data_IF_972240471221
#
_entry.id   IF_972240471221
#
_cell.length_a   1.000
_cell.length_b   1.000
_cell.length_c   1.000
_cell.angle_alpha   90.00
_cell.angle_beta   90.00
_cell.angle_gamma   90.00
#
_symmetry.space_group_name_H-M   'P 1'
#
loop_
_entity.id
_entity.type
_entity.pdbx_description
1 polymer ?
#
# COMPACT_ATOMS: atom_id res chain seq x y z
N UNK A 1 85.82 -23.14 -5.57
CA UNK A 1 84.85 -22.69 -4.35
C UNK A 1 84.01 -21.68 -5.03
N UNK A 2 82.79 -22.16 -5.22
CA UNK A 2 81.93 -21.56 -5.85
C UNK A 2 80.34 -21.45 -4.80
N UNK A 3 80.10 -20.34 -4.37
CA UNK A 3 78.95 -20.20 -3.36
C UNK A 3 77.72 -19.92 -3.83
N UNK A 4 76.93 -20.89 -4.06
CA UNK A 4 75.56 -20.89 -4.63
C UNK A 4 74.66 -19.76 -4.01
N UNK A 5 73.80 -18.74 -4.02
CA UNK A 5 73.63 -17.79 -3.70
C UNK A 5 71.83 -18.72 -3.94
N UNK A 6 71.28 -19.02 -2.95
CA UNK A 6 69.45 -19.45 -3.06
C UNK A 6 68.21 -17.77 -3.16
N UNK A 7 67.99 -17.44 -4.43
CA UNK A 7 67.24 -16.73 -4.66
C UNK A 7 65.62 -17.19 -3.29
N UNK A 8 65.11 -16.40 -2.57
CA UNK A 8 63.93 -16.83 -1.57
C UNK A 8 63.24 -15.96 -2.72
N UNK A 9 61.92 -16.81 -3.65
CA UNK A 9 60.61 -15.98 -4.25
C UNK A 9 59.47 -15.80 -2.85
N UNK A 10 59.03 -14.61 -2.47
CA UNK A 10 58.27 -14.36 -1.81
C UNK A 10 56.76 -14.35 -2.25
N UNK A 11 55.98 -15.05 -2.27
CA UNK A 11 54.58 -15.64 -2.87
C UNK A 11 53.83 -14.70 -1.99
N UNK A 12 53.29 -13.66 -2.01
CA UNK A 12 52.18 -12.65 -1.46
C UNK A 12 50.55 -13.34 -1.67
N UNK A 13 50.15 -14.21 -1.34
CA UNK A 13 49.28 -14.93 -1.14
C UNK A 13 48.21 -13.73 -1.02
N UNK A 14 47.14 -13.06 -1.84
CA UNK A 14 45.94 -12.07 -1.76
C UNK A 14 45.06 -12.91 -1.50
N UNK A 15 44.95 -12.90 -0.07
CA UNK A 15 43.11 -13.49 0.86
C UNK A 15 42.62 -12.41 -0.04
N UNK A 16 41.69 -12.60 -1.11
CA UNK A 16 40.14 -11.70 -1.45
C UNK A 16 39.18 -12.45 0.05
N UNK A 17 39.50 -11.84 0.82
CA UNK A 17 37.73 -11.66 1.88
C UNK A 17 36.62 -11.88 0.87
N UNK A 18 35.92 -12.54 0.48
CA UNK A 18 34.62 -12.29 0.37
C UNK A 18 33.60 -12.03 1.38
N UNK A 19 33.18 -10.61 1.62
CA UNK A 19 32.32 -9.96 2.75
C UNK A 19 31.10 -10.89 1.78
N UNK A 20 30.52 -12.04 2.63
CA UNK A 20 29.64 -12.33 2.09
C UNK A 20 28.30 -11.81 3.01
N UNK A 21 27.58 -10.55 2.65
CA UNK A 21 26.60 -9.85 3.63
C UNK A 21 25.60 -11.00 4.06
N UNK A 22 25.40 -11.88 5.13
CA UNK A 22 23.83 -12.18 5.57
C UNK A 22 23.12 -10.92 5.54
N UNK A 23 22.36 -11.17 4.33
CA UNK A 23 20.60 -11.30 4.45
C UNK A 23 20.16 -11.42 4.91
N UNK A 24 19.30 -10.73 6.09
CA UNK A 24 18.72 -11.63 7.45
C UNK A 24 17.43 -12.13 6.46
N UNK A 25 17.18 -13.33 6.42
CA UNK A 25 15.59 -14.01 5.88
C UNK A 25 15.07 -13.14 6.87
N UNK A 26 14.23 -12.59 6.35
CA UNK A 26 13.16 -12.10 6.56
C UNK A 26 12.07 -13.17 6.40
N UNK A 27 11.39 -13.95 7.52
CA UNK A 27 10.23 -14.41 7.61
C UNK A 27 9.51 -13.69 7.76
N UNK A 28 8.63 -13.85 6.44
CA UNK A 28 7.48 -13.35 6.77
C UNK A 28 6.24 -13.68 7.68
N UNK A 29 6.65 -13.48 8.84
CA UNK A 29 5.97 -14.37 9.89
C UNK A 29 5.32 -13.39 11.47
N UNK A 30 5.50 -11.67 10.55
CA UNK A 30 5.17 -10.45 11.85
C UNK A 30 3.63 -10.72 12.35
N UNK A 31 3.04 -11.50 12.87
CA UNK A 31 1.65 -11.95 13.06
C UNK A 31 1.30 -10.63 13.26
N UNK A 32 0.03 -9.70 12.64
CA UNK A 32 -0.55 -8.39 12.46
C UNK A 32 -0.89 -8.59 13.59
N UNK A 33 -0.78 -7.31 14.82
CA UNK A 33 -1.22 -7.33 16.24
C UNK A 33 -2.08 -6.03 16.25
N UNK A 34 -3.42 -6.36 17.10
CA UNK A 34 -4.13 -5.68 17.10
C UNK A 34 -3.52 -4.92 18.82
N UNK A 35 -4.02 -3.53 18.77
CA UNK A 35 -3.49 -2.64 20.12
C UNK A 35 -4.64 -3.29 20.90
N UNK A 36 -4.25 -3.76 22.40
CA UNK A 36 -5.04 -4.83 23.24
C UNK A 36 -5.58 -3.71 24.35
N UNK A 37 -5.58 -2.05 23.69
CA UNK A 37 -6.02 -0.65 24.48
C UNK A 37 -7.07 -0.06 23.93
N UNK A 38 -7.84 -0.63 22.73
CA UNK A 38 -8.90 -0.58 21.77
C UNK A 38 -9.89 -0.89 22.23
N UNK A 39 -10.94 0.28 22.49
CA UNK A 39 -12.16 -0.32 23.38
C UNK A 39 -13.18 -1.06 21.81
N UNK A 40 -14.09 -1.80 22.79
CA UNK A 40 -15.06 -2.38 22.02
C UNK A 40 -16.29 -1.10 21.62
N UNK A 41 -16.94 -1.29 20.70
CA UNK A 41 -18.65 -0.41 20.08
C UNK A 41 -19.34 -0.82 20.70
N UNK A 42 -19.32 0.65 21.45
CA UNK A 42 -20.98 0.80 22.10
C UNK A 42 -21.94 0.92 21.61
N UNK A 43 -22.79 0.13 21.01
CA UNK A 43 -24.24 0.57 20.12
C UNK A 43 -25.13 1.64 20.79
N UNK A 44 -25.78 2.43 20.12
CA UNK A 44 -26.22 3.63 20.34
C UNK A 44 -27.70 3.52 19.54
N UNK A 45 -28.65 4.30 20.38
CA UNK A 45 -30.46 3.69 19.62
C UNK A 45 -30.50 5.17 18.47
N UNK A 46 -31.70 4.64 18.00
CA UNK A 46 -31.80 5.90 16.40
C UNK A 46 -31.00 5.72 15.21
N UNK A 47 -30.25 4.48 14.70
CA UNK A 47 -29.39 4.26 14.13
C UNK A 47 -30.04 3.74 12.84
N UNK A 48 -30.52 4.46 11.67
CA UNK A 48 -31.19 4.02 10.56
C UNK A 48 -30.80 4.51 9.62
N UNK A 49 -30.88 3.94 7.84
CA UNK A 49 -30.98 4.64 7.14
C UNK A 49 -29.87 3.88 6.00
N UNK A 50 -29.94 4.38 4.61
CA UNK A 50 -29.37 4.27 3.86
C UNK A 50 -27.79 4.51 3.22
N UNK A 51 -26.58 4.63 3.12
CA UNK A 51 -25.42 4.97 3.03
C UNK A 51 -24.52 4.79 1.79
N UNK A 52 -24.19 5.36 1.03
CA UNK A 52 -23.42 5.15 -0.33
C UNK A 52 -22.45 5.54 -0.14
N UNK A 53 -21.25 4.62 -0.75
CA UNK A 53 -19.65 4.89 -0.33
C UNK A 53 -19.49 4.26 -1.79
N UNK A 54 -18.84 5.48 -2.21
CA UNK A 54 -18.33 5.46 -3.64
C UNK A 54 -16.39 5.99 -3.25
N UNK A 55 -16.05 5.18 -3.96
CA UNK A 55 -13.86 5.27 -4.05
C UNK A 55 -13.37 4.42 -4.28
N UNK A 56 -12.35 3.85 -3.57
CA UNK A 56 -11.07 3.03 -3.56
C UNK A 56 -11.63 1.33 -3.88
N UNK A 57 -10.87 1.11 -4.94
CA UNK A 57 -10.88 -0.32 -5.33
C UNK A 57 -9.87 -1.29 -3.84
N UNK A 58 -8.75 -0.90 -3.72
CA UNK A 58 -8.41 -1.18 -2.79
C UNK A 58 -9.08 -0.97 -1.33
N UNK A 59 -9.99 -0.26 -1.14
CA UNK A 59 -10.70 -0.10 0.56
C UNK A 59 -12.05 -1.56 0.05
N UNK A 60 -12.50 -1.77 -1.08
CA UNK A 60 -13.88 -2.12 -1.40
C UNK A 60 -13.99 -3.04 -0.93
N UNK A 61 -12.92 -4.32 -0.39
CA UNK A 61 -13.43 -5.76 0.43
C UNK A 61 -13.78 -5.40 1.95
N UNK A 62 -12.76 -4.54 2.48
CA UNK A 62 -12.71 -4.04 3.56
C UNK A 62 -13.65 -2.91 3.95
N UNK A 63 -14.15 -2.37 3.47
CA UNK A 63 -15.78 -0.98 3.68
C UNK A 63 -16.93 -2.59 3.55
N UNK A 64 -16.74 -3.44 2.64
CA UNK A 64 -17.77 -4.93 2.69
C UNK A 64 -17.53 -5.59 4.18
N UNK A 65 -16.72 -6.46 4.45
CA UNK A 65 -16.55 -6.51 5.57
C UNK A 65 -16.72 -5.54 7.30
N UNK A 66 -16.49 -3.86 7.56
CA UNK A 66 -17.29 -3.46 8.14
C UNK A 66 -18.41 -3.21 7.71
N UNK A 67 -19.14 -3.36 6.50
CA UNK A 67 -20.72 -2.61 6.64
C UNK A 67 -21.44 -4.05 7.19
N UNK A 68 -20.96 -5.53 6.88
CA UNK A 68 -21.24 -6.84 6.96
C UNK A 68 -21.15 -6.56 8.68
N UNK A 69 -19.76 -6.42 9.43
CA UNK A 69 -19.77 -6.49 10.78
C UNK A 69 -20.79 -5.51 11.48
N UNK A 70 -21.00 -3.88 10.96
CA UNK A 70 -21.52 -3.07 11.30
C UNK A 70 -23.32 -2.91 11.46
N UNK A 71 -23.68 -3.96 10.13
CA UNK A 71 -25.25 -4.18 10.43
C UNK A 71 -25.47 -5.70 11.06
N UNK A 72 -24.58 -6.02 11.53
CA UNK A 72 -24.79 -6.93 12.94
C UNK A 72 -25.26 -6.22 13.81
N UNK A 73 -25.34 -4.52 14.11
CA UNK A 73 -25.47 -4.09 15.49
C UNK A 73 -26.51 -3.61 14.90
N UNK A 74 -26.62 -2.79 13.80
CA UNK A 74 -28.28 -2.29 13.26
C UNK A 74 -28.53 -2.83 11.95
N UNK A 75 -29.86 -3.96 12.17
CA UNK A 75 -29.68 -4.53 10.65
C UNK A 75 -30.84 -4.09 9.99
N UNK A 76 -31.32 -2.94 10.72
CA UNK A 76 -32.11 -1.88 9.13
C UNK A 76 -31.51 -1.28 8.20
N UNK A 77 -29.92 -1.15 8.56
CA UNK A 77 -28.68 0.16 8.20
C UNK A 77 -28.57 -1.13 6.87
N UNK A 78 -28.43 -0.11 5.48
CA UNK A 78 -28.02 -0.64 3.91
C UNK A 78 -26.80 0.51 3.80
N UNK A 79 -25.69 -0.13 3.44
CA UNK A 79 -24.84 0.24 2.94
C UNK A 79 -24.31 -0.16 1.49
N UNK A 80 -24.45 0.47 0.05
CA UNK A 80 -23.80 0.46 -1.13
C UNK A 80 -22.83 0.76 -0.80
N UNK A 81 -21.77 0.11 -1.92
CA UNK A 81 -20.25 0.05 -1.37
C UNK A 81 -19.88 0.05 -3.35
N UNK A 82 -19.19 0.88 -4.13
CA UNK A 82 -18.68 1.28 -4.92
C UNK A 82 -17.17 1.26 -5.28
N UNK A 83 -16.38 0.32 -5.45
CA UNK A 83 -15.01 0.19 -5.64
C UNK A 83 -14.28 0.65 -6.81
N UNK A 84 -14.64 1.63 -7.45
CA UNK A 84 -14.40 2.10 -8.73
C UNK A 84 -12.94 2.79 -8.91
N UNK A 85 -12.08 3.46 -7.92
CA UNK A 85 -11.19 3.82 -7.97
C UNK A 85 -11.03 5.30 -7.22
N UNK A 86 -9.85 5.85 -6.26
CA UNK A 86 -10.30 6.74 -5.74
C UNK A 86 -10.67 7.85 -5.92
N UNK A 87 -10.37 8.02 -7.30
CA UNK A 87 -10.83 9.21 -8.16
C UNK A 87 -11.91 9.53 -8.35
N UNK A 88 -12.77 8.39 -7.97
CA UNK A 88 -14.55 8.37 -8.08
C UNK A 88 -15.35 9.22 -6.51
N UNK A 89 -14.26 8.94 -5.15
CA UNK A 89 -14.67 9.55 -4.24
C UNK A 89 -14.97 11.39 -4.27
N UNK A 90 -14.20 12.10 -4.73
CA UNK A 90 -14.28 13.67 -4.59
C UNK A 90 -15.90 14.21 -5.27
N UNK A 91 -15.83 13.72 -6.64
CA UNK A 91 -17.45 14.11 -7.22
C UNK A 91 -18.16 13.54 -6.63
N UNK A 92 -18.75 11.87 -6.07
CA UNK A 92 -19.25 11.55 -5.45
C UNK A 92 -19.56 12.35 -3.93
N UNK A 93 -19.00 12.72 -3.16
CA UNK A 93 -19.01 13.39 -2.38
C UNK A 93 -19.84 14.78 -2.57
N UNK A 94 -18.84 15.69 -3.58
CA UNK A 94 -19.73 16.85 -3.83
C UNK A 94 -21.19 16.67 -4.67
N UNK A 95 -21.20 15.93 -5.38
CA UNK A 95 -22.70 15.63 -5.99
C UNK A 95 -23.34 15.04 -4.77
N UNK A 96 -23.19 14.76 -3.51
CA UNK A 96 -24.41 14.39 -2.55
C UNK A 96 -24.65 12.24 -2.60
N UNK A 97 -23.91 11.76 -3.72
CA UNK A 97 -24.26 10.65 -4.52
C UNK A 97 -23.55 9.50 -3.44
N UNK A 98 -22.54 10.34 -2.86
CA UNK A 98 -22.50 9.33 -2.00
C UNK A 98 -22.28 10.20 -0.65
N UNK A 99 -22.25 9.32 0.71
CA UNK A 99 -21.84 9.75 2.10
C UNK A 99 -20.23 9.47 2.66
N UNK A 100 -20.08 8.44 1.99
CA UNK A 100 -18.85 7.71 2.38
C UNK A 100 -17.59 7.79 0.58
N UNK A 101 -16.40 8.35 1.26
CA UNK A 101 -15.26 7.94 0.19
C UNK A 101 -14.50 8.10 0.71
N UNK A 102 -14.04 6.08 0.49
CA UNK A 102 -12.74 5.54 0.75
C UNK A 102 -12.09 5.78 -0.37
N UNK A 103 -10.69 6.34 -0.59
CA UNK A 103 -9.21 6.68 -0.95
C UNK A 103 -8.21 5.87 -0.23
N UNK A 104 -7.52 5.31 -1.03
CA UNK A 104 -6.28 4.80 -0.62
C UNK A 104 -4.73 5.67 -1.25
N UNK A 105 -5.26 6.91 -1.49
CA UNK A 105 -4.23 8.59 -1.42
C UNK A 105 -4.93 9.47 -0.66
N UNK A 106 -4.31 10.24 -0.79
CA UNK A 106 -5.11 11.82 -0.23
C UNK A 106 -5.79 12.43 -1.25
N UNK A 107 -6.72 13.17 -1.19
CA UNK A 107 -7.22 14.01 -1.98
C UNK A 107 -5.99 14.96 -2.81
N UNK A 108 -6.37 15.09 -4.26
CA UNK A 108 -5.69 16.05 -4.32
C UNK A 108 -5.64 17.35 -4.37
N UNK A 109 -5.06 18.60 -4.72
CA UNK A 109 -5.00 19.78 -4.40
C UNK A 109 -6.51 20.34 -5.08
N UNK A 110 -6.43 19.99 -6.06
CA UNK A 110 -7.75 20.60 -7.42
C UNK A 110 -8.90 19.60 -7.06
N UNK A 111 -8.87 18.18 -6.23
CA UNK A 111 -10.27 17.33 -5.43
C UNK A 111 -10.30 18.59 -4.54
N UNK A 112 -9.52 19.23 -3.77
CA UNK A 112 -9.85 20.00 -2.64
C UNK A 112 -10.68 20.75 -3.01
N UNK A 113 -9.63 21.82 -3.60
CA UNK A 113 -10.09 23.37 -4.76
C UNK A 113 -12.05 22.67 -4.92
N UNK A 114 -11.97 21.97 -5.70
CA UNK A 114 -13.24 21.50 -6.32
C UNK A 114 -14.21 21.35 -4.88
N UNK A 115 -14.24 20.64 -3.97
CA UNK A 115 -15.12 20.59 -2.44
C UNK A 115 -15.23 21.90 -2.15
N UNK A 116 -14.00 22.44 -2.04
CA UNK A 116 -14.59 23.90 -0.83
C UNK A 116 -15.00 24.83 -2.01
N UNK A 117 -14.76 24.83 -3.05
CA UNK A 117 -15.49 26.12 -4.16
C UNK A 117 -17.12 25.77 -3.62
N UNK A 118 -17.58 24.56 -3.86
CA UNK A 118 -19.36 24.48 -3.53
C UNK A 118 -19.50 24.14 -1.95
N UNK A 119 -19.08 24.22 -1.32
CA UNK A 119 -19.43 23.90 0.40
C UNK A 119 -18.71 25.03 1.40
N UNK A 120 -18.08 25.58 0.91
CA UNK A 120 -16.96 26.76 1.37
C UNK A 120 -15.92 26.49 2.85
N UNK A 121 -15.70 24.77 2.76
CA UNK A 121 -14.93 24.12 3.80
C UNK A 121 -14.46 22.73 3.05
N UNK A 122 -13.56 22.52 3.72
CA UNK A 122 -12.67 21.67 3.03
C UNK A 122 -13.56 19.84 3.52
N UNK A 123 -12.78 19.07 2.80
CA UNK A 123 -13.31 17.72 2.95
C UNK A 123 -12.95 17.01 4.19
N UNK A 124 -13.86 15.73 5.27
CA UNK A 124 -13.25 15.69 6.23
C UNK A 124 -12.67 14.18 5.76
N UNK A 125 -11.05 14.28 6.36
CA UNK A 125 -10.63 12.42 6.10
C UNK A 125 -10.22 12.02 7.21
N UNK A 126 -10.36 10.82 7.78
CA UNK A 126 -10.46 9.94 8.16
C UNK A 126 -9.46 8.77 8.33
N UNK A 127 -8.33 8.79 8.28
CA UNK A 127 -7.10 7.35 8.53
C UNK A 127 -8.70 5.86 9.26
N UNK A 128 -8.52 4.96 8.51
CA UNK A 128 -9.03 4.01 8.99
C UNK A 128 -8.35 2.36 9.07
N UNK A 129 -7.01 2.86 8.69
CA UNK A 129 -6.03 1.47 8.29
C UNK A 129 -5.09 1.92 7.75
N UNK A 130 -3.57 1.03 8.24
CA UNK A 130 -2.41 1.05 7.46
C UNK A 130 -1.97 0.43 6.47
N UNK A 131 -1.70 1.08 5.54
CA UNK A 131 -0.93 0.17 3.92
C UNK A 131 0.17 -0.07 3.89
N UNK A 132 0.66 -1.19 3.71
CA UNK A 132 2.22 -0.95 3.11
C UNK A 132 1.87 -1.14 1.96
N UNK A 133 1.75 -0.54 0.59
CA UNK A 133 1.96 -0.80 -0.41
C UNK A 133 3.07 -1.81 -0.67
N UNK A 134 2.68 -2.82 -1.28
CA UNK A 134 3.54 -3.81 -1.89
C UNK A 134 4.27 -4.08 -3.08
N UNK A 135 5.66 -4.37 -3.44
CA UNK A 135 5.77 -4.72 -4.84
C UNK A 135 5.94 -5.88 -4.78
N UNK A 136 5.19 -6.68 -5.57
CA UNK A 136 5.23 -8.08 -5.78
C UNK A 136 5.96 -8.48 -7.04
N UNK A 137 6.40 -9.89 -6.43
CA UNK A 137 6.76 -10.91 -7.51
C UNK A 137 5.97 -12.38 -7.05
N UNK A 138 6.20 -13.00 -8.82
CA UNK A 138 5.94 -14.07 -8.21
C UNK A 138 6.61 -15.09 -7.27
N UNK A 139 5.95 -15.93 -6.89
CA UNK A 139 6.23 -16.79 -5.69
C UNK A 139 7.94 -17.55 -6.05
N UNK A 140 8.21 -17.73 -7.27
CA UNK A 140 9.24 -18.33 -7.61
C UNK A 140 10.35 -17.59 -8.22
N UNK A 141 9.97 -16.28 -8.22
CA UNK A 141 10.92 -15.56 -8.60
C UNK A 141 12.29 -14.90 -7.54
N UNK A 142 13.22 -15.23 -8.11
CA UNK A 142 14.85 -15.45 -7.06
C UNK A 142 15.11 -13.41 -6.45
N UNK A 143 14.70 -13.01 -7.28
CA UNK A 143 14.75 -11.58 -6.37
C UNK A 143 14.70 -11.17 -5.15
N UNK A 144 15.38 -10.84 -4.41
CA UNK A 144 15.37 -10.89 -3.05
C UNK A 144 14.90 -9.73 -2.27
N UNK A 145 15.02 -8.11 -3.22
CA UNK A 145 14.44 -7.34 -2.85
C UNK A 145 14.66 -5.52 -4.12
N UNK A 146 14.15 -4.95 -4.06
CA UNK A 146 14.82 -3.91 -4.75
C UNK A 146 14.66 -2.35 -4.04
N UNK A 147 15.92 -1.36 -4.76
CA UNK A 147 15.75 -0.25 -4.24
C UNK A 147 14.53 0.91 -4.68
N UNK A 148 14.64 1.85 -4.52
CA UNK A 148 13.40 2.58 -5.19
C UNK A 148 14.23 3.03 -6.11
N UNK A 149 15.19 3.46 -6.67
CA UNK A 149 15.69 3.69 -8.25
C UNK A 149 15.76 2.17 -8.94
N UNK A 150 15.45 1.02 -8.31
CA UNK A 150 15.60 -0.21 -9.42
C UNK A 150 13.95 -0.16 -9.43
N UNK A 151 12.95 0.00 -8.45
CA UNK A 151 11.60 -0.07 -8.82
C UNK A 151 10.92 1.34 -9.94
N UNK A 152 11.82 2.31 -9.28
CA UNK A 152 11.62 3.35 -10.63
C UNK A 152 12.18 3.33 -12.21
N UNK A 153 13.17 2.33 -12.04
CA UNK A 153 13.72 2.13 -13.30
C UNK A 153 13.22 0.74 -13.85
N UNK A 154 12.31 0.02 -13.69
CA UNK A 154 11.70 -1.01 -14.02
C UNK A 154 10.37 -0.43 -14.21
N UNK A 155 9.66 0.84 -13.59
CA UNK A 155 8.02 0.73 -13.97
C UNK A 155 8.07 1.79 -14.64
N UNK A 156 8.72 3.24 -14.65
CA UNK A 156 9.00 4.52 -15.19
C UNK A 156 10.02 4.33 -16.82
N UNK A 157 9.38 5.49 -17.64
CA UNK A 157 10.55 5.98 -18.76
C UNK A 157 11.05 7.13 -18.07
N UNK A 158 11.22 7.52 -17.04
CA UNK A 158 11.33 9.15 -16.68
C UNK A 158 12.46 8.95 -15.56
N UNK A 159 13.00 7.82 -14.75
CA UNK A 159 13.22 7.15 -13.98
C UNK A 159 14.24 8.37 -12.82
N UNK A 160 13.37 9.20 -12.26
CA UNK A 160 13.42 10.33 -11.23
C UNK A 160 14.01 9.82 -10.13
N UNK A 161 14.39 8.61 -9.84
CA UNK A 161 15.67 8.17 -8.60
C UNK A 161 16.31 8.13 -9.25
N UNK A 162 17.44 8.34 -10.39
CA UNK A 162 18.67 8.63 -11.00
C UNK A 162 19.01 7.03 -11.57
N UNK A 163 18.34 6.05 -11.45
CA UNK A 163 18.67 5.00 -11.92
C UNK A 163 19.68 5.38 -13.45
N UNK A 164 20.78 5.24 -14.31
CA UNK A 164 21.18 5.35 -15.48
C UNK A 164 20.62 4.94 -16.31
N UNK A 165 20.26 3.68 -16.77
CA UNK A 165 19.27 2.66 -17.04
C UNK A 165 18.02 2.54 -16.85
N UNK A 166 17.04 1.96 -18.00
CA UNK A 166 15.75 1.28 -17.42
C UNK A 166 16.63 0.02 -17.66
N UNK A 167 15.46 -1.19 -16.81
CA UNK A 167 15.65 -2.28 -16.21
C UNK A 167 14.00 -2.95 -16.74
N UNK A 168 14.38 -3.96 -17.77
CA UNK A 168 14.06 -4.68 -18.91
C UNK A 168 13.91 -5.80 -18.47
N UNK A 169 14.86 -6.32 -17.88
CA UNK A 169 15.35 -8.07 -17.82
C UNK A 169 15.54 -8.11 -16.50
N UNK A 170 15.47 -9.43 -16.21
CA UNK A 170 15.93 -9.22 -14.65
C UNK A 170 17.55 -10.17 -14.50
N UNK A 171 18.08 -9.90 -15.82
CA UNK A 171 19.37 -10.76 -15.38
C UNK A 171 20.10 -9.16 -15.28
N UNK A 172 19.49 -7.78 -15.47
CA UNK A 172 20.38 -6.96 -15.38
C UNK A 172 20.26 -6.62 -13.54
N UNK A 173 19.50 -7.39 -13.42
CA UNK A 173 19.31 -7.03 -11.55
C UNK A 173 20.30 -8.22 -10.67
N UNK A 174 21.16 -8.75 -11.17
CA UNK A 174 22.06 -10.11 -11.34
C UNK A 174 21.44 -11.35 -11.20
N UNK A 175 20.03 -11.64 -11.51
CA UNK A 175 19.38 -12.44 -11.25
C UNK A 175 19.77 -13.99 -12.26
N UNK A 176 19.84 -14.91 -12.07
CA UNK A 176 20.62 -16.04 -12.61
C UNK A 176 19.07 -17.12 -12.70
N UNK A 177 19.34 -18.21 -13.56
CA UNK A 177 18.24 -19.24 -14.13
C UNK A 177 17.37 -18.54 -14.70
N UNK A 178 16.04 -19.37 -15.04
CA UNK A 178 15.30 -20.09 -15.72
C UNK A 178 14.47 -18.27 -16.29
N UNK A 179 14.38 -17.22 -15.15
CA UNK A 179 13.67 -16.27 -15.54
C UNK A 179 14.85 -15.08 -15.94
N UNK A 180 15.92 -14.92 -16.02
CA UNK A 180 16.66 -14.54 -15.98
C UNK A 180 17.16 -13.05 -17.09
N UNK A 181 17.01 -14.29 -17.79
CA UNK A 181 17.30 -13.28 -19.80
C UNK A 181 15.15 -13.07 -19.90
N UNK A 182 14.05 -13.65 -19.19
CA UNK A 182 12.88 -13.14 -19.29
C UNK A 182 12.99 -11.64 -19.24
N UNK A 183 11.84 -10.91 -20.36
CA UNK A 183 11.51 -9.24 -20.18
C UNK A 183 10.60 -8.91 -18.92
N UNK A 184 10.80 -8.31 -18.09
CA UNK A 184 10.33 -7.81 -16.72
C UNK A 184 8.35 -8.03 -17.05
N UNK A 185 7.27 -8.56 -16.70
CA UNK A 185 5.98 -8.05 -17.20
C UNK A 185 5.73 -7.07 -16.21
N UNK A 186 5.27 -5.92 -16.72
CA UNK A 186 4.97 -5.09 -15.59
C UNK A 186 3.32 -5.17 -15.31
N UNK A 187 2.86 -5.35 -13.61
CA UNK A 187 1.63 -5.10 -13.52
C UNK A 187 1.42 -3.56 -12.64
N UNK A 188 0.25 -3.23 -13.42
CA UNK A 188 0.04 -1.95 -12.34
C UNK A 188 -1.79 -1.60 -12.08
N UNK A 189 -1.65 -0.28 -12.17
CA UNK A 189 -3.40 0.09 -11.77
C UNK A 189 -3.76 1.20 -13.38
N UNK A 190 -4.89 1.55 -13.33
CA UNK A 190 -5.47 2.59 -14.25
C UNK A 190 -5.27 3.90 -13.68
N UNK A 191 -5.54 4.68 -14.43
CA UNK A 191 -5.79 6.85 -13.58
C UNK A 191 -6.34 6.75 -12.64
N UNK A 192 -7.69 5.75 -12.45
CA UNK A 192 -8.49 6.60 -11.03
C UNK A 192 -8.29 5.35 -10.32
N UNK A 193 -7.12 4.70 -10.24
CA UNK A 193 -7.08 4.17 -8.60
C UNK A 193 -6.22 5.49 -8.16
N UNK A 194 -6.53 5.52 -6.93
CA UNK A 194 -5.58 5.73 -5.99
C UNK A 194 -4.45 5.60 -5.47
N UNK A 195 -3.96 3.90 -5.73
CA UNK A 195 -2.61 3.49 -5.68
C UNK A 195 -1.74 3.69 -6.86
N UNK A 196 -2.34 3.37 -8.11
CA UNK A 196 -2.04 4.18 -8.84
C UNK A 196 -1.14 5.59 -8.65
N UNK A 197 -2.21 6.51 -8.35
CA UNK A 197 -1.66 8.04 -7.84
C UNK A 197 -0.41 7.90 -6.83
N UNK A 198 -1.22 6.98 -5.84
CA UNK A 198 0.28 6.91 -5.10
C UNK A 198 1.61 6.45 -4.95
N UNK A 199 1.41 5.44 -6.00
CA UNK A 199 2.83 4.51 -6.69
C UNK A 199 3.69 5.64 -7.42
N UNK A 200 2.69 6.83 -8.63
CA UNK A 200 3.42 7.38 -9.29
C UNK A 200 4.16 8.58 -8.15
N UNK A 201 3.34 9.01 -7.55
CA UNK A 201 3.84 10.39 -6.75
C UNK A 201 5.55 9.81 -5.67
N UNK A 202 5.30 8.63 -5.34
CA UNK A 202 6.24 8.20 -4.23
C UNK A 202 7.19 7.55 -4.63
N UNK A 203 6.77 6.18 -5.45
CA UNK A 203 8.14 5.42 -6.15
C UNK A 203 8.03 5.50 -7.26
N UNK A 204 7.37 6.60 -8.30
CA UNK A 204 8.11 7.03 -9.37
C UNK A 204 8.52 8.83 -9.67
N UNK A 205 8.41 9.24 -8.18
CA UNK A 205 8.47 10.86 -7.91
C UNK A 205 7.79 11.70 -9.12
N UNK A 206 6.71 11.14 -8.97
CA UNK A 206 5.91 11.97 -10.39
C UNK A 206 6.29 11.62 -11.58
N UNK A 207 7.17 10.59 -11.89
CA UNK A 207 8.13 10.27 -13.76
C UNK A 207 6.50 9.34 -13.96
N UNK A 208 6.64 9.37 -15.68
CA UNK A 208 5.85 8.36 -16.30
C UNK A 208 6.01 6.97 -16.23
N UNK A 209 4.93 6.48 -16.15
CA UNK A 209 5.25 5.13 -16.76
C UNK A 209 5.41 4.62 -17.74
N UNK A 210 6.15 3.81 -17.90
CA UNK A 210 6.45 2.90 -19.23
C UNK A 210 4.82 2.01 -20.04
N UNK A 211 5.08 2.15 -20.91
CA UNK A 211 3.92 1.97 -21.71
C UNK A 211 3.47 0.88 -21.62
N UNK A 212 4.39 0.03 -21.32
CA UNK A 212 4.30 -1.58 -21.45
C UNK A 212 3.80 -2.01 -20.33
N UNK A 213 3.37 -1.13 -19.13
CA UNK A 213 2.67 -1.55 -18.01
C UNK A 213 1.09 -2.33 -17.95
N UNK A 214 0.89 -3.31 -18.44
CA UNK A 214 -0.03 -4.33 -18.41
C UNK A 214 -1.18 -3.81 -16.72
N UNK A 215 -2.30 -2.55 -17.60
CA UNK A 215 -2.68 -1.77 -16.45
C UNK A 215 -3.99 -2.83 -15.84
N UNK A 216 -4.53 -2.81 -14.58
CA UNK A 216 -5.82 -4.07 -14.27
C UNK A 216 -6.76 -3.06 -13.53
N UNK A 217 -8.08 -3.19 -13.85
CA UNK A 217 -9.08 -2.87 -13.22
C UNK A 217 -8.91 -2.89 -11.61
N UNK A 218 -8.02 -3.29 -10.72
CA UNK A 218 -8.20 -4.12 -9.42
C UNK A 218 -7.04 -4.27 -8.72
N UNK A 219 -6.98 -3.89 -7.48
CA UNK A 219 -5.55 -4.63 -6.77
C UNK A 219 -5.57 -6.41 -6.63
N UNK A 220 -6.72 -7.22 -6.56
CA UNK A 220 -6.98 -8.30 -6.95
C UNK A 220 -6.11 -8.91 -8.05
N UNK A 221 -6.18 -8.04 -9.38
CA UNK A 221 -6.35 -8.28 -10.85
C UNK A 221 -4.68 -8.25 -11.39
N UNK A 222 -4.17 -7.36 -10.47
CA UNK A 222 -2.52 -6.99 -10.58
C UNK A 222 -1.82 -8.20 -9.67
N UNK A 223 -2.17 -8.92 -8.63
CA UNK A 223 -1.75 -10.02 -7.71
C UNK A 223 -1.81 -11.30 -8.50
N UNK A 224 -3.24 -11.44 -9.24
CA UNK A 224 -3.54 -13.00 -10.40
C UNK A 224 -2.36 -12.60 -11.09
N UNK A 225 -2.66 -11.93 -11.93
CA UNK A 225 -1.36 -11.23 -12.97
C UNK A 225 0.17 -11.63 -12.82
N UNK A 226 0.70 -11.33 -11.41
CA UNK A 226 2.09 -11.11 -11.34
C UNK A 226 2.06 -13.39 -10.62
N UNK A 227 0.82 -13.65 -10.07
CA UNK A 227 0.43 -15.53 -9.51
C UNK A 227 0.91 -15.97 -10.84
N UNK A 228 0.31 -15.31 -12.38
CA UNK A 228 0.59 -16.36 -12.99
C UNK A 228 1.43 -16.29 -13.98
N UNK A 229 2.20 -15.21 -13.93
CA UNK A 229 4.08 -15.09 -14.37
C UNK A 229 4.54 -14.71 -13.75
N UNK A 230 5.52 -15.63 -14.04
CA UNK A 230 6.92 -16.59 -13.15
C UNK A 230 7.99 -15.12 -13.45
N UNK A 231 7.82 -14.18 -14.52
CA UNK A 231 8.56 -13.13 -14.81
C UNK A 231 7.76 -11.82 -14.42
N UNK A 232 6.89 -11.61 -13.72
CA UNK A 232 6.25 -10.61 -13.46
C UNK A 232 6.42 -9.93 -12.12
N UNK A 233 6.46 -8.75 -12.33
CA UNK A 233 5.86 -7.64 -11.28
C UNK A 233 4.80 -7.03 -10.63
N UNK A 234 4.24 -6.49 -9.78
CA UNK A 234 3.50 -5.68 -10.05
C UNK A 234 2.98 -4.96 -8.12
N UNK A 235 2.57 -4.15 -8.34
CA UNK A 235 1.86 -3.42 -6.67
C UNK A 235 0.64 -2.98 -6.55
N UNK A 236 0.62 -4.05 -5.43
CA UNK A 236 -0.71 -3.72 -4.55
C UNK A 236 -0.48 -3.28 -3.46
N UNK A 237 -1.66 -3.30 -2.36
CA UNK A 237 -2.12 -3.14 -0.54
C UNK A 237 -1.46 -4.65 -0.28
N UNK A 238 -0.96 -4.47 1.17
CA UNK A 238 -0.51 -5.73 1.95
C UNK A 238 -1.60 -6.75 1.83
N UNK A 239 -2.91 -6.12 2.20
CA UNK A 239 -4.42 -7.27 2.21
C UNK A 239 -4.38 -7.60 0.82
N UNK A 240 -3.93 -7.31 0.05
CA UNK A 240 -3.98 -8.75 -1.46
C UNK A 240 -3.23 -9.63 -1.41
N UNK A 241 -1.86 -9.59 -0.76
CA UNK A 241 -0.92 -11.20 -0.77
C UNK A 241 -1.69 -12.17 -0.51
N UNK A 242 -1.46 -13.04 -1.37
CA UNK A 242 -1.60 -14.49 -1.65
C UNK A 242 -0.53 -15.54 -1.73
N UNK A 243 -0.92 -16.84 -1.66
CA UNK A 243 0.16 -17.64 -2.01
C UNK A 243 1.35 -17.94 -3.13
N UNK A 244 0.79 -17.20 -3.73
CA UNK A 244 1.33 -17.19 -5.45
C UNK A 244 2.38 -15.99 -5.62
N UNK A 245 2.13 -15.10 -4.41
CA UNK A 245 3.76 -13.74 -4.64
C UNK A 245 4.39 -13.70 -3.86
N UNK A 246 5.58 -13.31 -3.60
CA UNK A 246 6.25 -12.63 -2.61
C UNK A 246 5.99 -11.07 -2.55
N UNK A 247 6.08 -10.43 -1.61
CA UNK A 247 5.90 -8.74 -1.34
C UNK A 247 7.51 -8.86 -1.68
N UNK A 248 8.56 -7.75 -1.84
CA UNK A 248 9.75 -7.53 -1.79
C UNK A 248 10.28 -6.35 -0.84
N UNK A 249 10.95 -6.58 0.14
CA UNK A 249 11.83 -5.81 1.08
C UNK A 249 12.41 -4.48 -0.02
N UNK A 250 12.12 -3.32 0.12
CA UNK A 250 12.16 -2.22 -0.39
C UNK A 250 13.95 -1.65 0.41
N UNK A 251 14.50 -1.48 -0.53
CA UNK A 251 15.82 -0.03 0.19
C UNK A 251 15.44 1.45 -0.23
N UNK A 252 15.67 2.11 0.25
CA UNK A 252 15.35 3.92 -0.03
C UNK A 252 16.43 4.30 -1.24
N UNK A 253 17.85 3.19 -0.82
CA UNK A 253 18.63 3.76 -1.82
C UNK A 253 19.56 2.67 -1.94
N UNK A 254 21.09 3.15 -3.02
CA UNK A 254 21.74 1.87 -2.58
C UNK A 254 22.85 1.77 -1.27
N UNK A 255 22.56 0.52 -0.92
CA UNK A 255 23.99 0.52 0.13
C UNK A 255 23.18 0.43 1.58
N UNK A 256 21.56 1.05 1.33
CA UNK A 256 20.36 1.40 2.60
C UNK A 256 19.88 -0.28 2.74
N UNK A 257 19.76 -0.82 3.87
CA UNK A 257 19.27 -1.83 4.58
C UNK A 257 17.66 -2.06 3.27
N UNK A 258 17.55 -2.81 3.38
CA UNK A 258 16.47 -3.65 2.96
C UNK A 258 15.25 -3.47 4.05
N UNK A 259 13.86 -3.32 3.74
CA UNK A 259 12.85 -3.27 5.06
C UNK A 259 11.43 -3.96 4.24
N UNK A 260 11.24 -4.71 5.06
CA UNK A 260 10.29 -5.43 4.59
C UNK A 260 8.62 -4.76 4.89
N UNK A 261 7.59 -5.34 4.03
CA UNK A 261 6.37 -4.47 4.11
C UNK A 261 5.61 -4.78 5.42
N UNK A 262 6.06 -5.13 6.95
CA UNK A 262 5.33 -5.33 7.91
C UNK A 262 4.87 -4.51 8.59
N UNK A 263 4.19 -4.95 9.61
CA UNK A 263 3.24 -4.27 10.56
C UNK A 263 3.96 -2.55 11.43
N UNK A 264 4.76 -3.50 11.90
CA UNK A 264 6.18 -2.30 12.61
C UNK A 264 6.67 -1.29 11.46
N UNK A 265 7.05 -2.28 10.39
CA UNK A 265 7.77 -1.46 9.07
C UNK A 265 6.94 -0.23 8.83
N UNK A 266 5.39 -0.15 8.72
CA UNK A 266 4.78 0.63 8.01
C UNK A 266 4.36 1.71 8.97
N UNK A 267 4.18 1.06 10.71
CA UNK A 267 3.71 2.39 11.56
C UNK A 267 4.95 3.27 11.92
N UNK A 268 6.08 2.56 12.09
CA UNK A 268 7.36 3.22 12.15
C UNK A 268 7.81 4.44 11.08
N UNK A 269 6.88 4.00 9.75
CA UNK A 269 7.35 5.42 8.62
C UNK A 269 8.94 4.23 8.43
N UNK A 270 9.67 3.43 8.33
CA UNK A 270 10.87 2.73 7.87
C UNK A 270 10.61 2.58 6.29
N UNK A 271 9.43 1.44 6.32
CA UNK A 271 8.94 1.13 5.06
C UNK A 271 8.24 2.34 4.08
N UNK A 272 9.36 2.53 2.80
CA UNK A 272 9.36 3.80 2.07
C UNK A 272 7.94 3.89 1.44
N UNK A 273 7.45 2.78 0.86
CA UNK A 273 5.38 2.83 0.75
C UNK A 273 4.39 2.49 1.19
N UNK A 274 4.77 2.92 2.96
CA UNK A 274 3.41 3.14 3.74
C UNK A 274 2.54 4.28 3.44
N UNK A 275 1.22 4.04 3.31
CA UNK A 275 0.26 5.15 3.70
C UNK A 275 -1.02 4.50 4.71
N UNK A 276 -1.65 5.39 5.01
CA UNK A 276 -3.08 5.49 5.66
C UNK A 276 -4.22 5.42 4.17
N UNK A 277 -4.77 4.34 4.44
CA UNK A 277 -6.28 4.31 3.75
C UNK A 277 -7.19 4.94 4.41
N UNK A 278 -7.99 5.74 4.04
CA UNK A 278 -8.53 7.03 4.48
C UNK A 278 -10.43 7.05 4.06
N UNK A 279 -10.66 7.21 5.22
CA UNK A 279 -12.24 7.84 4.41
C UNK A 279 -12.86 9.04 4.53
N UNK A 280 -13.09 9.79 3.13
CA UNK A 280 -13.56 11.23 3.19
C UNK A 280 -15.07 11.29 3.41
N UNK A 281 -15.42 12.36 4.24
CA UNK A 281 -16.97 12.47 3.94
C UNK A 281 -16.78 13.83 3.91
N UNK A 282 -18.27 14.31 3.94
CA UNK A 282 -18.48 16.04 3.81
C UNK A 282 -19.02 16.33 5.16
N UNK A 283 -18.08 16.65 6.20
CA UNK A 283 -18.70 17.45 7.59
C UNK A 283 -18.65 18.73 7.33
N UNK A 284 -19.71 19.35 7.65
CA UNK A 284 -19.82 20.79 7.75
C UNK A 284 -19.26 21.12 9.07
N UNK A 285 -18.78 22.23 9.03
CA UNK A 285 -17.71 22.59 10.89
C UNK A 285 -19.24 22.83 12.05
N UNK A 286 -20.37 23.92 10.99
CA UNK A 286 -21.04 23.87 12.08
C UNK A 286 -22.34 23.06 12.14
N UNK A 287 -22.51 21.82 11.42
CA UNK A 287 -23.85 20.69 11.77
C UNK A 287 -22.91 19.87 12.03
N UNK A 288 -23.23 19.17 13.07
CA UNK A 288 -23.35 17.46 13.26
C UNK A 288 -23.32 16.35 12.28
N UNK A 289 -22.41 15.22 11.93
CA UNK A 289 -21.77 14.70 10.93
C UNK A 289 -23.48 13.55 11.19
N UNK A 290 -24.25 13.30 10.20
CA UNK A 290 -24.65 12.10 9.97
C UNK A 290 -24.61 10.96 11.21
N UNK A 291 -26.02 10.67 11.66
CA UNK A 291 -25.58 9.77 12.90
C UNK A 291 -25.59 8.19 12.29
N UNK A 292 -25.66 7.94 10.73
CA UNK A 292 -25.31 6.66 10.78
C UNK A 292 -23.66 6.58 9.84
N UNK A 293 -23.45 7.68 9.27
CA UNK A 293 -21.74 7.97 8.94
C UNK A 293 -21.05 8.13 10.14
N UNK A 294 -21.38 8.66 11.18
CA UNK A 294 -20.61 8.80 12.53
C UNK A 294 -20.80 7.71 13.04
N UNK A 295 -21.52 6.91 13.98
CA UNK A 295 -21.26 5.91 14.36
C UNK A 295 -20.71 4.53 13.49
N UNK A 296 -21.01 4.37 11.94
CA UNK A 296 -20.16 3.57 11.25
C UNK A 296 -19.03 4.03 10.88
N UNK A 297 -18.24 5.02 11.40
CA UNK A 297 -16.88 5.10 11.52
C UNK A 297 -16.25 5.07 12.92
N UNK A 298 -16.94 5.25 14.01
CA UNK A 298 -16.63 4.61 15.37
C UNK A 298 -17.15 3.32 15.38
N UNK A 299 -18.00 2.85 14.52
CA UNK A 299 -17.22 1.05 14.59
C UNK A 299 -15.99 0.85 13.91
N UNK A 300 -15.64 1.41 12.53
CA UNK A 300 -14.36 1.11 11.91
C UNK A 300 -13.48 1.21 13.00
N UNK A 301 -13.16 2.18 14.05
CA UNK A 301 -12.15 2.57 15.50
C UNK A 301 -12.39 1.75 16.33
N UNK A 302 -13.44 1.32 16.23
CA UNK A 302 -14.09 -0.01 17.58
C UNK A 302 -12.74 -1.17 17.28
N UNK A 303 -12.72 -1.63 18.54
CA UNK A 303 -11.66 -3.10 18.14
C UNK A 303 -12.46 -3.87 17.62
N UNK A 304 -13.55 -4.04 17.05
CA UNK A 304 -14.18 -5.08 16.43
C UNK A 304 -13.95 -4.29 15.09
N UNK A 305 -14.03 -3.20 14.65
CA UNK A 305 -14.04 -2.39 13.03
C UNK A 305 -12.31 -3.14 12.56
N UNK A 306 -11.31 -2.72 13.77
CA UNK A 306 -9.95 -3.21 13.62
C UNK A 306 -9.27 -4.52 13.58
N UNK A 307 -10.11 -5.10 14.28
CA UNK A 307 -10.10 -6.68 14.05
C UNK A 307 -10.75 -7.34 12.47
N UNK A 308 -11.78 -6.70 11.88
CA UNK A 308 -11.68 -6.31 10.54
C UNK A 308 -10.96 -6.09 9.64
N UNK A 309 -10.10 -5.49 9.69
CA UNK A 309 -8.60 -4.64 8.96
C UNK A 309 -7.64 -5.67 9.26
N UNK A 310 -7.28 -6.18 10.34
CA UNK A 310 -6.24 -7.59 9.93
C UNK A 310 -7.22 -8.66 9.61
N UNK A 311 -8.46 -8.66 9.58
CA UNK A 311 -8.69 -9.81 9.00
C UNK A 311 -8.63 -9.91 7.70
N UNK A 312 -8.94 -8.52 6.60
CA UNK A 312 -8.61 -8.53 5.51
C UNK A 312 -7.41 -7.71 5.24
N UNK A 313 -6.03 -8.62 5.98
CA UNK A 313 -4.56 -8.53 5.92
C UNK A 313 -3.93 -6.72 6.09
N UNK A 314 -4.49 -5.53 6.19
CA UNK A 314 -4.08 -4.66 6.26
C UNK A 314 -3.73 -4.16 7.87
N UNK A 315 -3.05 -3.42 8.54
CA UNK A 315 -2.74 -2.95 9.97
C UNK A 315 -3.42 -2.26 10.24
N UNK A 316 -4.01 -2.92 11.21
CA UNK A 316 -4.60 -1.83 12.15
C UNK A 316 -3.77 -0.46 12.90
N UNK A 317 -5.08 0.73 13.03
CA UNK A 317 -4.75 1.52 13.39
C UNK A 317 -4.41 1.15 15.03
N UNK A 318 -3.30 1.95 16.04
CA UNK A 318 -3.78 1.98 17.04
C UNK A 318 -4.68 3.26 17.67
N UNK A 319 -4.84 2.65 19.29
CA UNK A 319 -5.59 3.89 20.09
C UNK A 319 -5.34 5.11 20.15
N UNK A 320 -3.71 5.92 19.94
CA UNK A 320 -3.27 7.13 20.34
C UNK A 320 -3.39 7.52 18.55
N UNK A 321 -3.85 7.14 17.36
CA UNK A 321 -4.44 7.51 16.19
C UNK A 321 -5.76 7.98 16.50
N UNK A 322 -6.75 6.66 16.47
CA UNK A 322 -8.02 6.85 16.51
C UNK A 322 -8.67 8.07 17.71
N UNK A 323 -8.17 8.35 19.14
CA UNK A 323 -7.99 8.83 20.19
C UNK A 323 -7.71 10.67 19.13
N UNK A 324 -7.26 10.81 18.69
CA UNK A 324 -7.20 12.24 17.77
C UNK A 324 -7.98 12.51 16.49
N UNK A 325 -8.70 11.33 16.33
CA UNK A 325 -9.36 11.22 14.95
C UNK A 325 -11.32 11.42 15.99
N UNK A 326 -11.23 10.70 16.53
CA UNK A 326 -12.60 10.96 17.19
C UNK A 326 -13.17 12.50 17.37
N UNK A 327 -12.67 13.42 18.07
CA UNK A 327 -12.88 14.25 17.88
C UNK A 327 -13.48 15.37 16.69
N UNK A 328 -13.17 14.98 15.81
CA UNK A 328 -13.46 15.21 14.52
C UNK A 328 -15.04 15.33 14.10
N UNK A 329 -15.84 13.72 14.58
CA UNK A 329 -16.67 13.17 14.25
C UNK A 329 -17.82 13.90 15.18
N UNK A 330 -17.51 15.23 15.96
CA UNK A 330 -18.55 15.71 16.93
C UNK A 330 -18.79 17.05 15.92
#
# INVERSE_FOLDING_TARGET
MKLSGARFCLSCIVLLGALVSTIPSVHADDAIVLDPTLKGYVKVTGVTGNVNSIGSDTLNNLMTLWAEGFRKQYPSVKIQIEGKGSSTAPPALIEGTALLGPMSRAMKNTEIDAFERKFRYKPTAFPVAIDALAVYVNKDNPVQGLTMAQVDAIFSKTRRFGSPQTLERWDQLGITGEVAASPISIYGRNSASGTYGFFKEYALKNGDYKDEVKEQPGSASVVQGVTEDQAGIGYSGIGYMTSGVRALPLAEKEGASFVAPTQTNAMNGSYPLWRNLLVYVNKSPNKPLDPLVKEFIKFIYSKEGQAIVIKDGFFPLPQSVIEKELPKLE
#
